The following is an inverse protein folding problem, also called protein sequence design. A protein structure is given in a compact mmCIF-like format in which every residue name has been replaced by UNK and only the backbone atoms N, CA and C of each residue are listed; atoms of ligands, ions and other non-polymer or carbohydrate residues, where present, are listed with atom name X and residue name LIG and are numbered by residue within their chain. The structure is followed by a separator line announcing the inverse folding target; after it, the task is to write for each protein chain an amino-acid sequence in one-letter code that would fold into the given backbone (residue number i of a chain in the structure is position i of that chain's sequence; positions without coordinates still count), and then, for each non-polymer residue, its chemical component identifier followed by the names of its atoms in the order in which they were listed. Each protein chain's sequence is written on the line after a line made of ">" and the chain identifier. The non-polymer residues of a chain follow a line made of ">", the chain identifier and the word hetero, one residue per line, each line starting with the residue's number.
data_IF_433517179061
#
_entry.id   IF_433517179061
#
_cell.length_a   1.000
_cell.length_b   1.000
_cell.length_c   1.000
_cell.angle_alpha   90.00
_cell.angle_beta   90.00
_cell.angle_gamma   90.00
#
_symmetry.space_group_name_H-M   'P 1'
#
loop_
_entity.id
_entity.type
_entity.pdbx_description
1 polymer ?
#
# COMPACT_ATOMS: atom_id res chain seq x y z
N UNK A 1 65.84 -19.89 40.16
CA UNK A 1 65.62 -19.69 38.61
C UNK A 1 64.33 -20.24 38.72
N UNK A 2 63.30 -18.69 38.80
CA UNK A 2 61.79 -19.11 38.53
C UNK A 2 61.24 -18.31 37.45
N UNK A 3 61.42 -18.51 35.89
CA UNK A 3 60.92 -17.92 34.93
C UNK A 3 59.64 -19.05 34.29
N UNK A 4 59.45 -19.56 34.41
CA UNK A 4 58.46 -20.22 33.69
C UNK A 4 57.16 -20.48 33.71
N UNK A 5 56.43 -20.28 35.03
CA UNK A 5 55.15 -20.30 35.44
C UNK A 5 54.40 -19.13 34.99
N UNK A 6 54.93 -18.22 35.41
CA UNK A 6 54.16 -16.71 34.48
C UNK A 6 53.85 -16.87 32.77
N UNK A 7 54.73 -16.85 32.24
CA UNK A 7 54.02 -17.61 30.54
C UNK A 7 53.17 -18.01 30.35
N UNK A 8 52.90 -19.28 31.16
CA UNK A 8 51.76 -20.39 30.84
C UNK A 8 50.40 -19.97 31.22
N UNK A 9 50.36 -18.78 32.67
CA UNK A 9 49.04 -18.15 32.67
C UNK A 9 48.54 -17.22 32.16
N UNK A 10 49.57 -16.63 31.36
CA UNK A 10 49.53 -15.18 30.59
C UNK A 10 48.83 -15.52 29.04
N UNK A 11 49.20 -17.19 28.47
CA UNK A 11 48.98 -17.39 27.18
C UNK A 11 47.66 -17.95 27.84
N UNK A 12 47.12 -18.81 29.12
CA UNK A 12 46.04 -19.08 28.90
C UNK A 12 44.52 -17.79 29.16
N UNK A 13 44.73 -17.04 29.88
CA UNK A 13 44.02 -15.32 29.49
C UNK A 13 43.85 -15.10 27.54
N UNK A 14 45.18 -14.86 27.57
CA UNK A 14 45.30 -14.18 26.23
C UNK A 14 44.49 -15.59 24.92
N UNK A 15 44.57 -16.53 25.34
CA UNK A 15 43.90 -18.04 24.54
C UNK A 15 42.60 -17.64 25.00
N UNK A 16 42.03 -17.29 25.99
CA UNK A 16 40.14 -16.89 26.63
C UNK A 16 39.85 -15.90 26.09
N UNK A 17 41.05 -14.63 26.10
CA UNK A 17 40.01 -13.17 25.03
C UNK A 17 40.06 -13.58 23.98
N UNK A 18 40.82 -14.65 23.09
CA UNK A 18 41.05 -14.72 21.44
C UNK A 18 39.63 -15.59 21.40
N UNK A 19 39.05 -16.59 22.50
CA UNK A 19 37.97 -17.56 21.88
C UNK A 19 36.93 -16.52 22.50
N UNK A 20 36.80 -15.67 23.40
CA UNK A 20 35.54 -14.84 23.46
C UNK A 20 35.56 -13.89 22.75
N UNK A 21 36.66 -13.48 22.11
CA UNK A 21 36.67 -12.47 20.84
C UNK A 21 36.02 -13.19 19.54
N UNK A 22 36.52 -14.33 19.18
CA UNK A 22 35.96 -15.46 17.90
C UNK A 22 34.42 -15.84 18.47
N UNK A 23 34.45 -15.75 19.88
CA UNK A 23 33.21 -16.72 19.85
C UNK A 23 31.80 -15.57 19.39
N UNK A 24 32.24 -14.01 19.45
CA UNK A 24 31.41 -12.99 18.76
C UNK A 24 31.54 -12.66 17.70
N UNK A 25 32.48 -12.60 16.90
CA UNK A 25 32.75 -12.59 15.69
C UNK A 25 31.47 -12.91 14.87
N UNK A 26 30.45 -13.66 15.27
CA UNK A 26 29.65 -14.39 14.13
C UNK A 26 28.29 -13.76 15.05
N UNK A 27 28.06 -13.04 16.10
CA UNK A 27 27.22 -12.61 16.78
C UNK A 27 27.19 -10.68 16.18
N UNK A 28 28.82 -10.10 16.10
CA UNK A 28 29.01 -8.80 15.69
C UNK A 28 28.38 -9.33 13.91
N UNK A 29 28.82 -9.98 13.74
CA UNK A 29 28.35 -9.84 11.71
C UNK A 29 26.91 -9.97 11.46
N UNK A 30 26.25 -10.97 12.55
CA UNK A 30 24.88 -10.54 12.36
C UNK A 30 24.44 -9.49 12.19
N UNK A 31 24.50 -8.82 13.76
CA UNK A 31 23.91 -7.08 13.84
C UNK A 31 24.48 -6.46 12.80
N UNK A 32 25.55 -6.86 12.27
CA UNK A 32 26.01 -5.49 11.01
C UNK A 32 25.12 -5.86 10.08
N UNK A 33 24.94 -7.10 9.54
CA UNK A 33 23.60 -7.15 8.85
C UNK A 33 22.41 -7.09 8.88
N UNK A 34 22.25 -7.50 9.80
CA UNK A 34 20.57 -6.65 10.65
C UNK A 34 20.21 -5.16 10.35
N UNK A 35 21.63 -4.53 11.35
CA UNK A 35 21.63 -3.02 11.44
C UNK A 35 21.72 -2.40 10.15
N UNK A 36 22.37 -2.96 9.23
CA UNK A 36 22.89 -2.39 7.92
C UNK A 36 21.44 -3.08 6.74
N UNK A 37 20.67 -3.95 6.68
CA UNK A 37 19.57 -4.57 6.03
C UNK A 37 18.27 -3.07 6.74
N UNK A 38 18.31 -3.22 8.07
CA UNK A 38 17.36 -2.02 8.83
C UNK A 38 17.79 -0.67 8.18
N UNK A 39 18.94 -0.02 8.18
CA UNK A 39 19.11 1.43 7.70
C UNK A 39 18.84 1.56 6.51
N UNK A 40 19.79 0.41 5.46
CA UNK A 40 19.18 -0.08 4.44
C UNK A 40 17.50 0.53 3.75
N UNK A 41 16.46 0.01 4.95
CA UNK A 41 14.87 0.10 4.10
C UNK A 41 14.53 0.95 5.03
N UNK A 42 15.44 1.76 6.13
CA UNK A 42 14.56 2.90 6.70
C UNK A 42 15.53 4.63 5.68
N UNK A 43 16.24 4.44 5.08
CA UNK A 43 16.99 5.08 4.16
C UNK A 43 15.57 4.89 2.56
N UNK A 44 15.50 3.88 1.98
CA UNK A 44 14.69 4.20 1.41
C UNK A 44 13.23 4.29 0.98
N UNK A 45 12.72 3.46 2.61
CA UNK A 45 11.50 3.30 2.40
C UNK A 45 11.02 4.09 3.97
N UNK A 46 11.31 5.07 4.06
CA UNK A 46 10.77 5.83 5.80
C UNK A 46 9.65 5.50 6.23
N UNK A 47 8.41 5.88 5.10
CA UNK A 47 7.19 5.95 5.61
C UNK A 47 6.59 4.02 5.90
N UNK A 48 7.16 3.20 5.52
CA UNK A 48 6.81 1.61 5.48
C UNK A 48 7.19 1.34 6.89
N UNK A 49 8.29 1.98 7.76
CA UNK A 49 8.25 2.20 8.95
C UNK A 49 7.40 2.64 10.02
N UNK A 50 6.30 2.90 9.38
CA UNK A 50 5.02 3.63 10.39
C UNK A 50 4.05 2.20 11.01
N UNK A 51 4.63 0.97 10.50
CA UNK A 51 4.00 -0.27 11.36
C UNK A 51 4.85 -0.29 12.48
N UNK A 52 5.76 0.25 12.90
CA UNK A 52 6.65 0.25 13.75
C UNK A 52 6.11 1.01 14.96
N UNK A 53 5.67 2.24 15.02
CA UNK A 53 5.38 3.42 15.47
C UNK A 53 3.96 3.66 15.47
N UNK A 54 3.23 3.48 14.60
CA UNK A 54 2.22 4.16 14.31
C UNK A 54 0.96 3.11 15.07
N UNK A 55 -0.23 3.75 15.76
CA UNK A 55 -1.37 2.85 16.15
C UNK A 55 -1.77 2.37 14.77
N UNK A 56 -2.23 0.94 15.28
CA UNK A 56 -3.16 0.01 13.91
C UNK A 56 -4.30 0.56 14.40
N UNK A 57 -5.03 1.48 14.78
CA UNK A 57 -6.26 1.60 15.31
C UNK A 57 -7.23 1.46 14.06
N UNK A 58 -8.28 0.96 14.53
CA UNK A 58 -9.65 1.22 13.40
C UNK A 58 -10.15 1.72 13.05
N UNK A 59 -10.50 2.70 12.61
CA UNK A 59 -11.52 3.69 12.44
C UNK A 59 -12.95 3.17 12.20
N UNK A 60 -14.04 3.57 13.05
CA UNK A 60 -15.80 3.45 12.26
C UNK A 60 -16.10 3.58 11.15
N UNK A 61 -16.66 3.49 10.53
CA UNK A 61 -16.93 4.23 9.39
C UNK A 61 -17.72 5.48 9.69
N UNK A 62 -18.82 5.78 10.29
CA UNK A 62 -18.94 7.09 10.85
C UNK A 62 -17.67 8.50 11.24
N UNK A 63 -16.43 7.77 11.98
CA UNK A 63 -15.27 8.54 11.78
C UNK A 63 -14.43 8.81 10.81
N UNK A 64 -14.28 7.40 10.06
CA UNK A 64 -13.80 7.93 8.60
C UNK A 64 -14.82 8.69 7.98
N UNK A 65 -15.67 9.03 8.00
CA UNK A 65 -16.84 9.77 7.16
C UNK A 65 -16.32 10.85 7.20
N UNK A 66 -16.85 11.33 9.14
CA UNK A 66 -16.53 11.95 9.54
C UNK A 66 -15.04 12.78 9.47
N UNK A 67 -13.84 12.17 8.81
CA UNK A 67 -12.69 12.87 9.01
C UNK A 67 -12.51 13.21 7.54
N UNK A 68 -13.03 12.28 6.80
CA UNK A 68 -12.11 12.12 4.81
C UNK A 68 -13.29 12.34 4.00
N UNK A 69 -14.55 12.93 4.34
CA UNK A 69 -16.41 12.59 3.49
C UNK A 69 -16.05 13.97 2.42
N UNK A 70 -15.39 15.13 3.03
CA UNK A 70 -15.26 16.21 2.03
C UNK A 70 -14.30 15.72 0.88
N UNK A 71 -13.28 14.90 1.09
CA UNK A 71 -12.35 15.14 -0.12
C UNK A 71 -12.74 13.85 -0.81
N UNK A 72 -13.78 12.52 -0.24
CA UNK A 72 -14.18 11.60 -0.99
C UNK A 72 -14.81 12.46 -2.24
N UNK A 73 -16.20 13.56 -1.80
CA UNK A 73 -17.12 14.24 -1.96
C UNK A 73 -16.12 15.08 -3.09
N UNK A 74 -15.41 15.49 -3.37
CA UNK A 74 -14.51 16.71 -3.81
C UNK A 74 -13.57 15.64 -4.99
N UNK A 75 -13.32 14.60 -4.66
CA UNK A 75 -12.55 13.96 -5.64
C UNK A 75 -13.24 12.79 -6.44
N UNK A 76 -14.78 12.86 -6.28
CA UNK A 76 -15.21 12.28 -7.44
C UNK A 76 -15.01 12.58 -8.33
N UNK A 77 -15.96 11.53 -9.20
CA UNK A 77 -15.73 11.28 -10.72
C UNK A 77 -16.79 10.44 -11.27
N UNK A 78 -17.36 10.34 -12.74
CA UNK A 78 -18.08 9.48 -13.65
C UNK A 78 -18.16 8.63 -13.18
N UNK A 79 -17.21 7.39 -12.70
CA UNK A 79 -16.87 6.63 -12.33
C UNK A 79 -16.85 5.95 -11.11
N UNK A 80 -16.31 6.90 -9.99
CA UNK A 80 -15.50 6.54 -8.65
C UNK A 80 -16.95 7.50 -8.18
N UNK A 81 -17.61 7.33 -7.01
CA UNK A 81 -18.28 7.63 -6.23
C UNK A 81 -17.45 8.43 -5.04
N UNK A 82 -17.98 9.24 -4.10
CA UNK A 82 -17.37 8.98 -2.92
C UNK A 82 -17.58 8.35 -2.25
N UNK A 83 -18.66 7.31 -1.85
CA UNK A 83 -18.82 6.18 -1.54
C UNK A 83 -17.87 4.70 -1.20
N UNK A 84 -18.05 4.94 -2.58
CA UNK A 84 -16.49 3.47 -3.23
C UNK A 84 -15.28 4.02 -2.63
N UNK A 85 -14.88 5.32 -2.90
CA UNK A 85 -13.24 5.69 -2.38
C UNK A 85 -13.00 5.48 -0.35
N UNK A 86 -14.99 5.74 -0.16
CA UNK A 86 -14.42 5.71 1.35
C UNK A 86 -14.49 3.83 1.75
N UNK A 87 -15.15 3.25 0.88
CA UNK A 87 -15.42 1.81 0.82
C UNK A 87 -13.90 1.33 0.72
N UNK A 88 -13.06 1.81 -0.28
CA UNK A 88 -11.81 1.40 -0.24
C UNK A 88 -10.99 1.73 0.99
N UNK A 89 -10.70 3.07 1.35
CA UNK A 89 -9.95 3.62 2.89
C UNK A 89 -10.31 2.48 4.25
N UNK A 90 -11.74 2.12 3.87
CA UNK A 90 -12.34 1.65 5.27
C UNK A 90 -11.50 -0.25 5.26
N UNK A 91 -11.90 -0.34 3.61
CA UNK A 91 -11.32 -2.23 3.74
C UNK A 91 -9.68 -2.14 3.49
N UNK A 92 -9.32 -0.87 3.15
CA UNK A 92 -8.07 -1.46 3.27
C UNK A 92 -6.88 -1.12 4.18
N UNK A 93 -7.02 0.43 4.59
CA UNK A 93 -6.59 0.36 5.96
C UNK A 93 -7.17 0.96 6.94
N UNK A 94 -8.74 0.27 7.51
CA UNK A 94 -9.92 0.34 8.83
C UNK A 94 -9.72 1.99 8.39
N UNK A 95 -9.00 2.80 7.52
CA UNK A 95 -9.75 4.46 7.56
C UNK A 95 -8.54 5.16 8.68
N UNK A 96 -7.58 4.36 8.74
CA UNK A 96 -6.50 4.87 9.50
C UNK A 96 -5.26 5.05 8.06
N UNK A 97 -4.71 6.33 8.27
CA UNK A 97 -3.86 6.66 7.01
C UNK A 97 -1.96 6.30 7.39
N UNK A 98 -2.24 5.82 8.91
CA UNK A 98 -0.96 5.82 9.25
C UNK A 98 -0.70 4.22 9.15
N UNK A 99 -1.56 3.55 8.52
CA UNK A 99 -1.20 1.77 8.27
C UNK A 99 -0.42 1.24 7.09
N UNK A 100 0.94 0.86 7.59
CA UNK A 100 1.20 0.16 6.87
C UNK A 100 1.69 -1.52 6.99
N UNK A 101 2.16 -2.39 6.33
CA UNK A 101 2.08 -3.70 6.38
C UNK A 101 3.17 -3.77 7.59
N UNK A 102 2.79 -5.12 7.83
CA UNK A 102 3.77 -5.75 8.79
C UNK A 102 5.12 -5.93 7.96
N UNK A 103 6.19 -6.42 9.14
CA UNK A 103 7.22 -6.52 8.48
C UNK A 103 7.63 -7.98 8.50
N UNK A 104 7.86 -8.78 7.31
CA UNK A 104 8.59 -10.54 8.15
C UNK A 104 9.76 -10.38 7.07
N UNK A 105 9.99 -10.98 8.13
CA UNK A 105 11.52 -12.58 8.29
C UNK A 105 11.53 -13.31 6.91
N UNK A 106 12.12 -13.28 6.10
CA UNK A 106 12.39 -14.23 5.15
C UNK A 106 14.31 -14.40 4.43
N UNK A 107 14.59 -15.30 4.76
CA UNK A 107 16.33 -15.90 4.42
C UNK A 107 16.12 -15.96 3.10
N UNK A 108 15.23 -16.19 2.23
CA UNK A 108 15.34 -16.11 0.64
C UNK A 108 15.39 -14.87 -0.13
N UNK A 109 15.04 -13.78 0.67
CA UNK A 109 14.98 -12.76 0.10
C UNK A 109 16.69 -12.15 -0.10
N UNK A 110 17.08 -11.23 -0.44
CA UNK A 110 18.63 -10.56 -0.97
C UNK A 110 18.66 -9.73 0.52
N UNK A 111 20.36 -9.72 1.52
CA UNK A 111 20.34 -9.56 2.35
C UNK A 111 19.81 -8.31 2.75
N UNK A 112 19.78 -7.29 1.66
CA UNK A 112 18.58 -5.54 2.57
C UNK A 112 17.55 -5.81 2.31
N UNK A 113 16.93 -6.72 2.38
CA UNK A 113 15.63 -7.32 2.95
C UNK A 113 15.28 -8.42 3.19
N UNK A 114 16.12 -9.26 4.18
CA UNK A 114 15.86 -10.61 5.03
C UNK A 114 15.02 -10.08 5.90
N UNK A 115 15.02 -8.61 6.50
CA UNK A 115 13.46 -8.76 7.07
C UNK A 115 13.65 -6.74 6.81
N UNK A 116 12.24 -7.26 6.31
CA UNK A 116 11.39 -5.35 5.27
C UNK A 116 9.93 -6.16 5.33
N UNK A 117 9.21 -5.20 5.10
CA UNK A 117 7.50 -4.74 5.39
C UNK A 117 7.37 -5.88 3.83
N UNK A 118 6.00 -6.33 4.07
CA UNK A 118 5.65 -7.57 3.73
C UNK A 118 5.60 -6.76 2.03
N UNK A 119 5.01 -5.44 1.66
CA UNK A 119 4.57 -5.29 0.86
C UNK A 119 5.03 -3.74 0.85
N UNK A 120 5.32 -3.16 -0.28
CA UNK A 120 4.98 -1.40 -0.38
C UNK A 120 4.07 -0.71 -0.34
N UNK A 121 2.66 -1.57 0.37
CA UNK A 121 1.06 -0.89 0.12
C UNK A 121 1.24 0.18 1.61
N UNK A 122 0.95 1.12 1.46
CA UNK A 122 1.36 2.56 2.75
C UNK A 122 0.09 3.30 2.47
N UNK A 123 -0.63 3.95 3.86
CA UNK A 123 -1.86 5.15 3.47
C UNK A 123 -3.04 4.33 3.99
N UNK A 124 -4.33 5.01 3.52
CA UNK A 124 -5.18 4.71 3.85
C UNK A 124 -5.72 4.26 2.74
N UNK A 125 -5.27 4.35 1.08
CA UNK A 125 -5.33 3.44 0.00
C UNK A 125 -4.85 2.55 -0.09
N UNK A 126 -3.64 1.92 0.34
CA UNK A 126 -2.60 0.84 0.65
C UNK A 126 -2.27 1.01 -0.77
N UNK A 127 -1.39 2.16 -1.63
CA UNK A 127 -1.32 2.19 -2.60
C UNK A 127 0.56 1.47 -2.46
N UNK A 128 0.87 0.66 -3.04
CA UNK A 128 2.25 0.11 -3.72
C UNK A 128 3.09 1.44 -4.08
N UNK A 129 4.18 0.88 -4.18
CA UNK A 129 5.34 1.84 -4.90
C UNK A 129 5.10 2.02 -6.29
N UNK A 130 4.75 0.80 -7.34
CA UNK A 130 4.47 1.07 -8.26
C UNK A 130 3.19 1.17 -9.04
N UNK A 131 2.23 0.92 -8.18
CA UNK A 131 0.75 2.35 -8.08
C UNK A 131 0.84 3.59 -8.09
N UNK A 132 1.61 3.76 -7.07
CA UNK A 132 2.04 5.44 -7.01
C UNK A 132 2.42 5.97 -8.06
N UNK A 133 3.91 5.31 -7.93
CA UNK A 133 4.57 6.12 -9.92
C UNK A 133 3.55 6.27 -10.89
N UNK A 134 2.40 5.51 -11.07
CA UNK A 134 1.38 5.95 -11.88
C UNK A 134 -0.02 6.71 -11.42
N UNK A 135 -0.15 6.67 -10.06
CA UNK A 135 -1.15 7.47 -9.74
C UNK A 135 -0.96 8.85 -9.52
N UNK A 136 0.30 8.81 -9.31
CA UNK A 136 0.92 10.09 -9.01
C UNK A 136 0.59 11.44 -10.56
N UNK A 137 1.06 11.12 -11.48
CA UNK A 137 0.71 11.38 -12.67
C UNK A 137 -1.13 11.73 -13.20
N UNK A 138 -1.98 11.72 -12.33
CA UNK A 138 -2.59 11.62 -12.33
C UNK A 138 -3.70 12.53 -11.39
N UNK A 139 -4.26 13.89 -11.75
CA UNK A 139 -5.42 14.49 -10.26
C UNK A 139 -6.96 14.62 -10.77
N UNK A 140 -7.53 14.81 -9.72
CA UNK A 140 -9.21 15.12 -9.97
C UNK A 140 -9.04 16.56 -10.02
N UNK A 141 -9.85 17.25 -11.04
CA UNK A 141 -10.58 18.54 -10.50
C UNK A 141 -11.79 18.38 -11.88
N UNK A 142 -12.74 19.06 -10.29
CA UNK A 142 -14.23 19.09 -10.60
C UNK A 142 -14.53 17.48 -11.40
N UNK A 143 -14.26 16.95 -10.61
CA UNK A 143 -14.57 15.17 -11.27
C UNK A 143 -14.36 14.66 -12.69
N UNK A 144 -13.49 15.59 -13.50
CA UNK A 144 -12.53 15.30 -14.29
C UNK A 144 -11.60 14.64 -14.21
N UNK A 145 -10.34 13.65 -14.85
CA UNK A 145 -9.37 13.60 -14.56
C UNK A 145 -8.60 14.20 -15.95
N UNK A 146 -7.20 14.70 -14.90
CA UNK A 146 -5.94 15.25 -15.95
C UNK A 146 -4.83 14.23 -15.94
N UNK A 147 -4.08 14.00 -16.95
CA UNK A 147 -2.52 13.39 -16.82
C UNK A 147 -1.72 14.46 -16.59
N UNK A 148 -0.47 14.37 -16.49
CA UNK A 148 0.76 15.18 -15.70
C UNK A 148 1.27 15.93 -17.07
N UNK A 149 1.32 17.23 -16.84
CA UNK A 149 1.67 18.13 -18.05
C UNK A 149 2.32 19.35 -17.50
N UNK A 150 3.09 20.10 -18.28
CA UNK A 150 3.51 21.79 -17.93
C UNK A 150 2.99 22.15 -16.96
N UNK A 151 3.84 22.83 -16.39
CA UNK A 151 3.04 23.63 -15.04
C UNK A 151 2.16 25.00 -15.32
N UNK A 152 2.42 25.26 -16.68
CA UNK A 152 1.38 26.74 -17.51
C UNK A 152 0.38 25.53 -18.33
N UNK A 153 0.22 24.54 -18.12
CA UNK A 153 -0.86 23.81 -18.76
C UNK A 153 -2.12 23.91 -17.40
N UNK A 154 -2.53 24.80 -17.30
CA UNK A 154 -3.61 24.78 -16.24
C UNK A 154 -4.72 23.71 -16.65
N UNK A 155 -4.98 23.05 -18.11
CA UNK A 155 -5.91 21.53 -17.98
C UNK A 155 -5.16 20.32 -17.70
N UNK A 156 -3.96 20.94 -17.02
CA UNK A 156 -3.06 19.12 -16.69
C UNK A 156 -2.50 18.98 -15.04
N UNK A 157 -2.24 18.03 -14.65
CA UNK A 157 -1.87 17.66 -13.39
C UNK A 157 -0.32 17.87 -12.92
N UNK A 158 -0.15 19.56 -12.87
CA UNK A 158 1.27 20.62 -12.75
C UNK A 158 1.65 20.08 -11.45
N UNK A 159 0.77 20.22 -10.64
CA UNK A 159 1.11 20.06 -9.00
C UNK A 159 1.81 18.91 -7.98
N UNK A 160 2.02 18.01 -8.90
CA UNK A 160 1.73 16.23 -8.71
C UNK A 160 3.06 15.96 -8.45
N UNK A 161 3.59 16.76 -8.24
CA UNK A 161 5.13 16.52 -7.68
C UNK A 161 4.76 16.76 -6.00
N UNK A 162 4.26 17.08 -5.23
CA UNK A 162 3.75 17.30 -3.80
C UNK A 162 3.14 16.16 -3.52
N UNK A 163 2.86 14.71 -4.32
CA UNK A 163 1.66 13.77 -3.71
C UNK A 163 2.72 12.99 -2.84
N UNK A 164 1.63 12.27 -1.71
CA UNK A 164 2.25 11.53 -0.78
C UNK A 164 1.79 10.77 -0.45
N UNK A 165 2.06 9.36 -1.06
CA UNK A 165 0.86 7.95 -0.31
C UNK A 165 0.45 8.05 1.35
N UNK A 166 0.80 8.43 2.12
CA UNK A 166 0.41 9.11 3.65
C UNK A 166 -0.11 9.57 3.97
N UNK A 167 -0.89 10.50 2.89
CA UNK A 167 -1.73 11.94 3.08
C UNK A 167 -2.95 11.95 2.84
N UNK A 168 -4.26 11.50 3.43
CA UNK A 168 -5.28 11.16 2.91
C UNK A 168 -5.74 11.77 1.82
N UNK A 169 -5.74 13.24 1.69
CA UNK A 169 -6.55 13.81 0.68
C UNK A 169 -5.59 13.23 -0.90
N UNK A 170 -4.51 13.54 -0.89
CA UNK A 170 -3.02 13.04 -2.22
C UNK A 170 -3.39 11.59 -2.02
N UNK A 171 -3.96 10.96 -0.84
CA UNK A 171 -4.08 9.08 -1.45
C UNK A 171 -5.55 9.10 -2.34
N UNK A 172 -6.57 9.72 -1.55
CA UNK A 172 -8.15 9.71 -2.24
C UNK A 172 -7.96 10.01 -3.75
N UNK A 173 -7.61 11.06 -3.98
CA UNK A 173 -7.54 11.99 -5.05
C UNK A 173 -6.87 11.19 -6.29
N UNK A 174 -5.69 10.39 -5.98
CA UNK A 174 -4.91 9.75 -6.77
C UNK A 174 -5.46 8.43 -6.83
N UNK A 175 -6.23 7.88 -5.71
CA UNK A 175 -6.87 6.66 -6.20
C UNK A 175 -7.87 6.69 -7.15
N UNK A 176 -8.90 8.10 -6.92
CA UNK A 176 -10.10 8.49 -7.76
C UNK A 176 -9.29 8.41 -9.05
N UNK A 177 -8.46 9.27 -9.52
CA UNK A 177 -8.18 9.28 -10.53
C UNK A 177 -7.57 8.04 -11.27
N UNK A 178 -6.59 7.46 -10.75
CA UNK A 178 -5.83 5.75 -11.08
C UNK A 178 -7.55 4.84 -11.57
N UNK A 179 -8.17 4.59 -10.74
CA UNK A 179 -9.63 3.64 -11.17
C UNK A 179 -10.37 4.51 -11.96
N UNK A 180 -10.66 5.76 -12.23
CA UNK A 180 -11.13 6.24 -13.33
C UNK A 180 -10.74 6.11 -14.83
N UNK A 181 -9.48 6.56 -14.94
CA UNK A 181 -8.75 6.28 -16.10
C UNK A 181 -8.74 4.41 -16.31
N UNK A 182 -8.73 3.78 -15.20
CA UNK A 182 -9.08 2.55 -15.55
C UNK A 182 -9.83 1.63 -16.22
N UNK A 183 -11.02 2.32 -15.11
CA UNK A 183 -12.68 1.44 -15.51
C UNK A 183 -12.89 2.23 -17.27
N UNK A 184 -12.68 4.17 -17.15
CA UNK A 184 -12.58 4.49 -18.75
C UNK A 184 -12.29 3.72 -19.35
N UNK A 185 -10.55 3.11 -19.22
CA UNK A 185 -9.94 2.59 -20.48
C UNK A 185 -10.41 1.06 -20.64
N UNK A 186 -11.37 0.46 -19.92
CA UNK A 186 -11.77 -0.95 -20.10
C UNK A 186 -13.50 -0.60 -20.61
N UNK A 187 -14.30 0.85 -20.43
CA UNK A 187 -15.35 0.66 -20.99
C UNK A 187 -15.07 1.02 -22.47
N UNK A 188 -14.36 1.52 -22.65
CA UNK A 188 -13.77 1.90 -24.30
C UNK A 188 -13.08 0.60 -24.97
N UNK A 189 -12.92 -0.05 -24.26
CA UNK A 189 -12.48 -1.93 -24.97
C UNK A 189 -13.41 -2.53 -25.11
N UNK A 190 -14.72 -1.86 -24.38
CA UNK A 190 -15.35 -3.45 -24.21
C UNK A 190 -17.04 -2.75 -24.17
N UNK A 191 -17.20 -1.94 -25.32
CA UNK A 191 -18.71 -1.21 -25.66
C UNK A 191 -19.58 -2.49 -25.57
N UNK A 192 -19.35 -3.39 -26.00
CA UNK A 192 -20.62 -4.65 -26.09
C UNK A 192 -21.26 -4.93 -24.91
N UNK A 193 -20.29 -4.21 -24.03
CA UNK A 193 -20.53 -5.01 -22.31
C UNK A 193 -21.33 -3.77 -21.57
N UNK A 194 -22.69 -4.29 -21.15
CA UNK A 194 -23.33 -3.35 -20.00
C UNK A 194 -22.51 -2.82 -18.47
N UNK A 195 -21.85 -1.83 -18.29
CA UNK A 195 -20.94 -0.87 -17.59
C UNK A 195 -22.22 0.09 -16.34
N UNK A 196 -23.23 -0.87 -16.01
CA UNK A 196 -24.35 -0.49 -14.84
C UNK A 196 -23.43 -0.17 -13.74
N UNK A 197 -23.90 0.84 -12.66
CA UNK A 197 -23.52 1.40 -11.49
C UNK A 197 -22.70 0.48 -10.86
N UNK A 198 -23.46 -1.03 -10.63
CA UNK A 198 -22.97 -1.97 -10.05
C UNK A 198 -21.61 -2.53 -10.82
N UNK A 199 -21.59 -2.60 -12.12
CA UNK A 199 -20.33 -3.49 -12.94
C UNK A 199 -19.19 -2.34 -12.73
N UNK A 200 -19.33 -1.00 -12.79
CA UNK A 200 -18.25 -0.10 -12.61
C UNK A 200 -17.89 -0.22 -11.36
N UNK A 201 -18.76 -0.14 -10.26
CA UNK A 201 -17.99 -0.20 -9.02
C UNK A 201 -17.08 -1.63 -8.55
N UNK A 202 -17.76 -2.71 -9.33
CA UNK A 202 -17.14 -4.20 -9.57
C UNK A 202 -15.46 -4.39 -10.39
N UNK A 203 -15.71 -3.62 -11.09
CA UNK A 203 -14.78 -3.28 -12.42
C UNK A 203 -13.65 -2.33 -11.48
N UNK A 204 -14.14 -1.64 -10.74
CA UNK A 204 -13.22 -1.04 -9.94
C UNK A 204 -12.56 -1.64 -8.88
N UNK A 205 -13.02 -2.07 -7.99
CA UNK A 205 -13.08 -3.12 -7.08
C UNK A 205 -11.92 -4.34 -7.95
N UNK A 206 -12.06 -4.84 -8.16
CA UNK A 206 -11.42 -5.71 -8.93
C UNK A 206 -9.88 -4.95 -9.53
N UNK A 207 -10.24 -4.12 -9.70
CA UNK A 207 -8.97 -3.15 -10.48
C UNK A 207 -7.95 -2.72 -9.43
N UNK A 208 -8.58 -2.24 -8.66
CA UNK A 208 -7.81 -1.80 -7.39
C UNK A 208 -7.04 -3.03 -6.29
N UNK A 209 -7.57 -4.30 -6.31
CA UNK A 209 -7.37 -4.96 -5.94
C UNK A 209 -6.50 -6.37 -6.28
N UNK A 210 -6.32 -6.76 -7.60
CA UNK A 210 -5.95 -7.37 -8.50
C UNK A 210 -5.38 -6.78 -10.22
N UNK A 211 -5.37 -5.74 -10.31
CA UNK A 211 -5.43 -4.75 -11.27
C UNK A 211 -6.09 -5.26 -12.80
N UNK A 212 -5.72 -4.46 -13.76
CA UNK A 212 -6.31 -4.09 -14.94
C UNK A 212 -6.30 -5.64 -15.55
N UNK A 213 -5.33 -6.18 -15.59
CA UNK A 213 -5.68 -7.68 -16.14
C UNK A 213 -6.50 -8.63 -15.62
N UNK A 214 -6.73 -8.59 -14.26
CA UNK A 214 -7.94 -9.21 -13.55
C UNK A 214 -8.99 -8.33 -14.19
N UNK A 215 -9.57 -7.51 -13.76
CA UNK A 215 -10.77 -6.93 -14.36
C UNK A 215 -11.18 -7.51 -15.83
N UNK A 216 -10.32 -7.40 -16.84
CA UNK A 216 -10.42 -7.88 -18.04
C UNK A 216 -11.57 -9.12 -18.47
N UNK A 217 -10.77 -10.16 -17.04
CA UNK A 217 -11.08 -11.88 -17.42
C UNK A 217 -12.99 -11.61 -16.70
N UNK A 218 -12.80 -11.09 -15.67
CA UNK A 218 -14.66 -10.74 -14.89
C UNK A 218 -15.56 -10.02 -15.68
N UNK A 219 -14.92 -9.28 -17.02
CA UNK A 219 -15.77 -8.16 -17.86
C UNK A 219 -15.91 -9.39 -19.43
N UNK A 220 -15.49 -10.02 -19.37
CA UNK A 220 -15.06 -11.25 -20.59
C UNK A 220 -16.18 -12.54 -19.98
N UNK A 221 -16.53 -12.41 -18.82
CA UNK A 221 -17.13 -13.61 -18.02
C UNK A 221 -18.57 -13.13 -17.27
N UNK A 222 -18.84 -11.76 -18.35
CA UNK A 222 -20.20 -10.77 -17.95
C UNK A 222 -20.42 -10.43 -16.36
N UNK A 223 -19.04 -10.05 -16.24
CA UNK A 223 -18.63 -9.22 -14.65
C UNK A 223 -19.81 -10.92 -13.44
N UNK A 224 -19.35 -12.04 -13.52
CA UNK A 224 -19.64 -13.18 -12.65
C UNK A 224 -17.89 -12.93 -11.95
N UNK A 225 -17.82 -13.28 -10.96
CA UNK A 225 -17.01 -13.54 -9.70
C UNK A 225 -17.06 -15.01 -8.95
N UNK A 226 -16.58 -15.75 -9.13
CA UNK A 226 -16.56 -17.03 -8.22
C UNK A 226 -15.75 -17.01 -6.99
N UNK A 227 -16.07 -17.88 -6.30
CA UNK A 227 -16.04 -17.87 -4.83
C UNK A 227 -14.78 -18.08 -4.85
N UNK A 228 -13.99 -18.96 -5.82
CA UNK A 228 -12.56 -19.84 -5.41
C UNK A 228 -11.26 -18.99 -6.04
N UNK A 229 -11.69 -17.35 -6.68
CA UNK A 229 -10.74 -16.24 -7.04
C UNK A 229 -10.02 -15.36 -6.26
N UNK A 230 -9.00 -15.52 -5.87
CA UNK A 230 -8.02 -14.94 -5.00
C UNK A 230 -7.14 -14.21 -5.87
N UNK A 231 -6.36 -12.88 -5.06
CA UNK A 231 -5.61 -12.21 -5.60
C UNK A 231 -4.50 -11.68 -4.12
N UNK A 232 -3.65 -12.82 -4.87
CA UNK A 232 -2.81 -12.80 -3.19
C UNK A 232 -3.17 -13.22 -1.83
N UNK A 233 -3.39 -13.00 -0.90
CA UNK A 233 -3.96 -13.26 0.33
C UNK A 233 -5.55 -13.14 0.10
N UNK A 234 -5.87 -12.76 -0.41
CA UNK A 234 -7.37 -12.27 -0.78
C UNK A 234 -8.39 -12.77 -1.48
N UNK A 235 -9.32 -12.99 -0.69
CA UNK A 235 -10.82 -13.83 -1.69
C UNK A 235 -11.51 -12.54 -2.40
N UNK A 236 -11.30 -13.19 -3.30
CA UNK A 236 -11.91 -11.90 -4.28
C UNK A 236 -13.47 -11.48 -4.57
N UNK A 237 -14.00 -12.09 -4.61
CA UNK A 237 -15.93 -12.14 -4.56
C UNK A 237 -15.76 -11.62 -2.49
N UNK A 238 -14.86 -12.30 -1.83
CA UNK A 238 -15.27 -11.65 -0.27
C UNK A 238 -15.05 -10.41 -0.03
N UNK A 239 -14.13 -9.84 -1.16
CA UNK A 239 -13.64 -8.24 -1.33
C UNK A 239 -14.22 -7.47 -1.58
N UNK A 240 -15.00 -7.86 -3.12
CA UNK A 240 -16.07 -7.06 -3.50
C UNK A 240 -17.38 -6.76 -3.04
N UNK A 241 -17.27 -7.88 -2.08
CA UNK A 241 -18.97 -8.25 -1.69
C UNK A 241 -18.73 -6.82 0.12
N UNK A 242 -17.63 -7.21 0.34
CA UNK A 242 -17.10 -5.97 1.40
C UNK A 242 -17.50 -4.58 1.04
N UNK A 243 -16.54 -4.24 0.04
CA UNK A 243 -16.88 -2.99 -0.41
C UNK A 243 -18.02 -2.23 -0.96
N UNK A 244 -18.80 -3.18 -1.60
CA UNK A 244 -20.28 -3.22 -1.80
C UNK A 244 -20.58 -2.70 -1.08
N UNK A 245 -21.30 -3.68 0.59
CA UNK A 245 -21.83 -3.08 1.55
C UNK A 245 -21.10 -2.43 2.27
N UNK A 246 -19.76 -1.56 1.82
CA UNK A 246 -19.27 -0.16 3.11
C UNK A 246 -20.10 0.96 1.89
N UNK A 247 -19.53 1.08 0.80
CA UNK A 247 -20.70 1.56 0.01
C UNK A 247 -21.78 2.09 0.36
N UNK A 248 -22.97 1.12 0.74
CA UNK A 248 -24.22 1.42 0.93
C UNK A 248 -24.32 1.88 2.93
N UNK A 249 -23.35 1.42 3.19
CA UNK A 249 -23.36 1.95 4.75
C UNK A 249 -23.10 3.91 4.54
N UNK A 250 -21.66 4.17 4.11
CA UNK A 250 -21.42 5.28 3.33
C UNK A 250 -22.23 6.20 2.95
N UNK A 251 -23.00 6.28 2.21
CA UNK A 251 -24.40 6.45 1.36
C UNK A 251 -25.62 6.90 2.30
N UNK A 252 -25.49 6.24 3.45
CA UNK A 252 -26.27 6.16 4.91
C UNK A 252 -25.76 7.19 5.76
N UNK A 253 -24.97 7.47 5.65
CA UNK A 253 -23.79 7.94 6.75
C UNK A 253 -23.94 9.57 6.10
N UNK A 254 -23.77 9.78 4.70
CA UNK A 254 -23.90 11.25 4.30
C UNK A 254 -25.45 12.00 4.06
N UNK A 255 -26.45 10.87 4.38
CA UNK A 255 -27.20 11.47 4.51
C UNK A 255 -28.05 12.13 6.12
#
# INVERSE_FOLDING_TARGET
>A
MPKKRRKKVKKSIVWRLILLGRKNIWLTLLFLIFAGNFSYQVALKPTEILSLVASNAIYTPSTTWSKYGDEFVENRTQYISPYLLASFAQVESGGNPWVSPGWVFNWRRPIHRIYAPASSSVGLMQFTEGTYQRARKLCVHKGQVFEDGPWYDFKSCWGNFLYHRVWPGHAIEMTSAYLHRSVESLVRRFPQYNFSSENVRKVAAVTHLCGIGVAKRVIRQRFKITSDQTCGSHNLSRYVDKISRLSKTFRRLHK
#
